data_IF_631439601675
#
_entry.id   IF_631439601675
#
_cell.length_a   1.000
_cell.length_b   1.000
_cell.length_c   1.000
_cell.angle_alpha   90.00
_cell.angle_beta   90.00
_cell.angle_gamma   90.00
#
_symmetry.space_group_name_H-M   'P 1'
#
loop_
_entity.id
_entity.type
_entity.pdbx_description
1 polymer ?
#
# COMPACT_ATOMS: atom_id res chain seq x y z
N UNK A 1 2.77 -3.74 32.31
CA UNK A 1 3.49 -2.82 31.10
C UNK A 1 3.61 -3.04 29.74
N UNK A 2 3.85 -4.43 29.98
CA UNK A 2 3.39 -5.49 28.68
C UNK A 2 2.23 -5.69 28.09
N UNK A 3 1.26 -5.23 28.68
CA UNK A 3 0.04 -5.70 28.25
C UNK A 3 -0.51 -4.45 27.68
N UNK A 4 -0.20 -3.30 28.05
CA UNK A 4 -0.61 -2.57 27.31
C UNK A 4 0.09 -2.27 25.97
N UNK A 5 1.58 -2.61 26.12
CA UNK A 5 2.30 -2.47 24.53
C UNK A 5 1.66 -3.97 23.58
N UNK A 6 1.22 -5.11 24.19
CA UNK A 6 0.60 -5.96 23.55
C UNK A 6 -0.60 -5.45 23.00
N UNK A 7 -1.84 -4.70 23.65
CA UNK A 7 -2.53 -4.15 23.45
C UNK A 7 -2.84 -3.13 22.30
N UNK A 8 -2.11 -2.11 22.87
CA UNK A 8 -1.49 -1.20 21.13
C UNK A 8 -0.74 -1.88 19.98
N UNK A 9 -0.38 -3.05 19.84
CA UNK A 9 0.15 -3.64 18.62
C UNK A 9 -1.07 -4.72 17.61
N UNK A 10 -2.01 -5.14 18.74
CA UNK A 10 -2.85 -5.84 18.88
C UNK A 10 -4.31 -5.05 18.10
N UNK A 11 -4.18 -3.81 18.37
CA UNK A 11 -5.18 -2.79 17.72
C UNK A 11 -4.67 -2.19 16.30
N UNK A 12 -3.57 -2.14 15.92
CA UNK A 12 -2.35 -1.56 15.34
C UNK A 12 -2.53 -2.88 13.95
N UNK A 13 -2.59 -3.56 14.29
CA UNK A 13 -2.38 -4.79 13.24
C UNK A 13 -4.13 -5.33 12.55
N UNK A 14 -4.88 -4.58 13.65
CA UNK A 14 -6.30 -5.15 13.47
C UNK A 14 -6.51 -3.69 12.45
N UNK A 15 -6.07 -2.39 12.24
CA UNK A 15 -6.57 -1.41 11.76
C UNK A 15 -5.97 -1.58 10.29
N UNK A 16 -4.25 -2.26 10.26
CA UNK A 16 -3.82 -2.63 9.09
C UNK A 16 -4.65 -4.00 8.31
N UNK A 17 -5.15 -4.93 8.79
CA UNK A 17 -6.33 -5.58 7.99
C UNK A 17 -6.74 -4.92 7.66
N UNK A 18 -7.76 -4.48 7.73
CA UNK A 18 -9.11 -3.78 7.59
C UNK A 18 -8.82 -2.72 6.60
N UNK A 19 -7.57 -1.87 6.53
CA UNK A 19 -7.26 -0.96 5.52
C UNK A 19 -6.47 -1.90 4.08
N UNK A 20 -5.91 -2.97 4.53
CA UNK A 20 -5.67 -4.05 2.94
C UNK A 20 -6.76 -4.96 2.66
N UNK A 21 -7.62 -4.98 3.76
CA UNK A 21 -8.75 -5.50 2.99
C UNK A 21 -10.20 -4.21 2.40
N UNK A 22 -10.11 -2.61 2.79
CA UNK A 22 -10.73 -2.37 2.37
C UNK A 22 -10.07 -1.79 0.93
N UNK A 23 -8.72 -1.75 0.81
CA UNK A 23 -7.72 -1.21 -0.55
C UNK A 23 -8.22 -2.42 -1.41
N UNK A 24 -8.09 -3.80 -0.97
CA UNK A 24 -8.16 -5.00 -1.90
C UNK A 24 -9.85 -4.82 -2.46
N UNK A 25 -10.76 -4.81 -2.02
CA UNK A 25 -12.34 -4.43 -2.47
C UNK A 25 -12.35 -3.01 -3.48
N UNK A 26 -11.42 -2.13 -2.89
CA UNK A 26 -11.28 -0.67 -3.94
C UNK A 26 -10.70 -0.87 -5.13
N UNK A 27 -9.76 -2.00 -5.16
CA UNK A 27 -8.72 -2.53 -6.41
C UNK A 27 -9.95 -3.19 -7.21
N UNK A 28 -10.65 -4.12 -6.60
CA UNK A 28 -11.73 -4.96 -7.90
C UNK A 28 -12.82 -4.19 -8.07
N UNK A 29 -13.02 -3.08 -7.07
CA UNK A 29 -14.19 -2.36 -7.69
C UNK A 29 -14.37 -1.56 -8.85
N UNK A 30 -12.97 -1.10 -8.77
CA UNK A 30 -12.78 -0.18 -10.11
C UNK A 30 -12.16 -0.32 -11.06
N UNK A 31 -12.95 -0.90 -12.04
CA UNK A 31 -12.64 -1.50 -13.50
C UNK A 31 -11.95 -0.18 -14.32
N UNK A 32 -11.36 -0.57 -15.61
CA UNK A 32 -10.36 -0.10 -16.50
C UNK A 32 -11.03 1.18 -17.05
N UNK A 33 -12.63 1.67 -16.97
CA UNK A 33 -13.82 2.14 -17.25
C UNK A 33 -13.14 3.85 -17.37
N UNK A 34 -12.18 4.42 -17.18
CA UNK A 34 -12.60 5.71 -16.28
C UNK A 34 -10.62 5.81 -16.46
N UNK A 35 -10.98 7.09 -17.00
CA UNK A 35 -9.30 7.24 -17.20
C UNK A 35 -8.51 8.01 -15.36
N UNK A 36 -7.18 7.46 -16.35
CA UNK A 36 -6.24 7.59 -15.14
C UNK A 36 -6.46 6.47 -13.61
N UNK A 37 -7.43 5.89 -13.98
CA UNK A 37 -8.04 4.63 -12.96
C UNK A 37 -6.67 4.13 -12.53
N UNK A 38 -5.85 3.80 -13.09
CA UNK A 38 -4.33 3.23 -13.16
C UNK A 38 -3.63 4.23 -11.64
N UNK A 39 -3.46 5.22 -11.93
CA UNK A 39 -3.05 6.50 -10.56
C UNK A 39 -3.64 6.71 -9.14
N UNK A 40 -4.92 6.07 -9.54
CA UNK A 40 -5.82 6.06 -8.36
C UNK A 40 -5.51 4.84 -7.33
N UNK A 41 -5.53 3.26 -8.41
CA UNK A 41 -4.91 2.06 -7.73
C UNK A 41 -3.72 2.16 -7.24
N UNK A 42 -2.87 2.82 -8.05
CA UNK A 42 -1.32 2.81 -7.43
C UNK A 42 -1.50 3.62 -5.72
N UNK A 43 -2.21 4.54 -6.13
CA UNK A 43 -2.45 5.28 -4.36
C UNK A 43 -3.22 4.57 -3.84
N UNK A 44 -4.56 3.41 -4.14
CA UNK A 44 -4.82 2.47 -3.23
C UNK A 44 -3.51 1.83 -2.99
N UNK A 45 -2.77 1.38 -3.61
CA UNK A 45 -1.67 0.32 -3.44
C UNK A 45 -0.83 0.81 -2.46
N UNK A 46 -0.55 1.63 -2.22
CA UNK A 46 0.38 2.63 -1.45
C UNK A 46 -0.48 2.66 0.19
N UNK A 47 -1.67 3.18 0.28
CA UNK A 47 -2.75 2.72 1.38
C UNK A 47 -1.92 1.67 2.43
N UNK A 48 -2.13 0.73 1.46
CA UNK A 48 -1.84 -1.03 1.83
C UNK A 48 -0.27 -1.41 2.50
N UNK A 49 0.73 -0.67 1.59
CA UNK A 49 2.05 -0.35 1.79
C UNK A 49 2.49 0.08 3.05
N UNK A 50 1.27 1.26 3.24
CA UNK A 50 1.93 1.88 4.74
C UNK A 50 1.21 1.30 5.77
N UNK A 51 0.21 0.54 5.86
CA UNK A 51 -0.55 -0.19 6.49
C UNK A 51 0.63 -1.45 6.75
N UNK A 52 0.93 -2.16 5.87
CA UNK A 52 1.99 -3.12 6.10
C UNK A 52 3.29 -2.59 6.60
N UNK A 53 4.10 -1.47 6.57
CA UNK A 53 5.19 -0.86 7.10
C UNK A 53 5.15 -1.00 8.71
N UNK A 54 3.50 -0.24 8.67
CA UNK A 54 3.23 0.15 10.18
C UNK A 54 2.88 -1.45 10.95
N UNK A 55 2.47 -2.16 10.41
CA UNK A 55 2.32 -3.49 10.21
C UNK A 55 3.71 -4.27 11.37
N UNK A 56 4.60 -4.17 9.97
CA UNK A 56 6.21 -4.82 10.40
C UNK A 56 6.69 -3.92 11.62
N UNK A 57 6.86 -2.98 12.04
CA UNK A 57 7.21 -2.13 13.16
C UNK A 57 6.62 -2.70 14.62
N UNK A 58 5.22 -3.29 14.22
CA UNK A 58 4.23 -3.93 15.61
C UNK A 58 4.71 -4.94 15.18
N UNK A 59 5.26 -5.81 14.21
CA UNK A 59 5.91 -7.05 14.49
C UNK A 59 7.39 -7.42 14.91
N UNK A 60 8.07 -6.44 15.39
CA UNK A 60 9.43 -6.00 16.02
C UNK A 60 10.02 -6.41 14.68
N UNK A 61 9.80 -5.62 13.23
CA UNK A 61 10.45 -6.24 11.79
C UNK A 61 10.76 -4.57 11.06
N UNK A 62 11.80 -3.92 12.25
CA UNK A 62 11.89 -2.53 11.46
C UNK A 62 12.86 -2.40 10.28
N UNK A 63 13.72 -3.24 10.23
CA UNK A 63 15.06 -3.26 9.08
C UNK A 63 14.23 -3.42 7.78
N UNK A 64 13.05 -4.62 7.91
CA UNK A 64 12.05 -5.41 6.61
C UNK A 64 11.05 -3.74 6.47
N UNK A 65 10.88 -2.89 7.28
CA UNK A 65 9.62 -2.12 7.39
C UNK A 65 10.19 -0.73 7.02
N UNK A 66 11.58 -0.41 6.98
CA UNK A 66 12.20 0.33 6.13
C UNK A 66 12.55 -0.01 4.60
N UNK A 67 13.00 -1.00 4.33
CA UNK A 67 13.67 -1.27 2.85
C UNK A 67 11.89 -1.54 2.39
N UNK A 68 10.73 -1.50 2.76
CA UNK A 68 9.49 -1.92 2.22
C UNK A 68 9.08 -0.28 2.08
N UNK A 69 9.63 1.28 2.63
CA UNK A 69 9.69 2.28 3.08
C UNK A 69 9.75 2.86 2.07
N UNK A 70 11.34 2.99 1.04
CA UNK A 70 12.09 3.11 0.27
C UNK A 70 11.59 2.45 -0.91
N UNK A 71 11.37 1.28 -0.71
CA UNK A 71 11.15 0.33 -2.59
C UNK A 71 9.38 0.59 -2.77
N UNK A 72 8.63 0.90 -1.74
CA UNK A 72 7.36 1.00 -2.07
C UNK A 72 7.11 2.39 -3.05
N UNK A 73 7.45 3.66 -2.65
CA UNK A 73 7.27 4.75 -3.85
C UNK A 73 8.21 4.59 -5.29
N UNK A 74 9.22 3.82 -5.03
CA UNK A 74 10.05 3.45 -6.24
C UNK A 74 9.50 2.87 -7.14
N UNK A 75 8.60 1.72 -6.78
CA UNK A 75 7.74 0.75 -7.24
C UNK A 75 6.50 1.44 -8.01
N UNK A 76 5.73 1.82 -7.15
CA UNK A 76 4.89 3.06 -7.89
C UNK A 76 4.94 4.49 -8.71
N UNK A 77 6.23 4.23 -8.05
CA UNK A 77 6.69 5.31 -9.57
C UNK A 77 7.13 4.88 -10.79
N UNK A 78 7.69 3.69 -10.69
CA UNK A 78 8.12 3.13 -12.01
C UNK A 78 6.94 2.16 -12.69
N UNK A 79 5.78 1.86 -11.75
CA UNK A 79 4.29 1.71 -12.67
C UNK A 79 3.54 2.51 -13.30
N UNK A 80 3.59 3.85 -12.26
CA UNK A 80 3.12 5.00 -12.85
C UNK A 80 3.85 5.62 -14.37
N UNK A 81 5.30 5.68 -14.25
CA UNK A 81 5.85 5.63 -15.36
C UNK A 81 5.87 4.99 -16.27
N UNK A 82 6.04 3.71 -16.49
CA UNK A 82 5.70 2.78 -17.80
C UNK A 82 4.38 2.77 -18.04
N UNK A 83 3.16 3.11 -17.55
CA UNK A 83 1.80 3.50 -17.82
C UNK A 83 2.10 4.62 -18.78
N UNK A 84 2.07 5.61 -18.09
CA UNK A 84 2.35 7.11 -18.93
C UNK A 84 2.66 7.12 -20.24
N UNK A 85 3.96 6.73 -19.97
CA UNK A 85 4.90 6.69 -21.78
C UNK A 85 5.02 5.26 -21.77
N UNK A 86 4.16 4.63 -21.99
CA UNK A 86 3.60 3.11 -22.55
C UNK A 86 2.62 3.16 -23.24
N UNK A 87 1.87 3.81 -23.00
CA UNK A 87 0.01 4.86 -23.44
C UNK A 87 0.78 5.13 -25.00
N UNK A 88 1.80 6.61 -24.75
CA UNK A 88 1.91 7.02 -25.41
C UNK A 88 2.73 7.26 -27.02
N UNK A 89 3.07 5.72 -26.99
CA UNK A 89 3.01 5.02 -28.07
C UNK A 89 2.21 3.95 -28.87
N UNK A 90 1.07 4.71 -28.83
CA UNK A 90 -0.20 3.68 -29.56
C UNK A 90 -1.63 4.35 -29.87
N UNK A 91 -1.30 6.01 -29.85
CA UNK A 91 -1.83 7.02 -30.74
C UNK A 91 -1.52 7.65 -31.58
#
# INVERSE_FOLDING_TARGET
MDDIITLIRSAVMIIAAILIVLTAIGLIRYKDDKDKILYARIHMLGVTDMACIVALIALYQPFLAIIYLFLTPLASHAIANAYYYGEEKND
#
